data_IF_064784368850
#
_entry.id   IF_064784368850
#
_cell.length_a   1.000
_cell.length_b   1.000
_cell.length_c   1.000
_cell.angle_alpha   90.00
_cell.angle_beta   90.00
_cell.angle_gamma   90.00
#
_symmetry.space_group_name_H-M   'P 1'
#
loop_
_entity.id
_entity.type
_entity.pdbx_description
1 polymer ?
#
# COMPACT_ATOMS: atom_id res chain seq x y z
N UNK A 1 0.47 11.02 28.58
CA UNK A 1 0.38 10.16 26.80
C UNK A 1 1.44 9.16 26.17
N UNK A 2 2.42 9.88 26.01
CA UNK A 2 3.97 9.87 24.92
C UNK A 2 4.27 8.32 24.76
N UNK A 3 4.81 8.48 26.89
CA UNK A 3 5.85 7.04 26.60
C UNK A 3 5.46 5.67 26.62
N UNK A 4 4.15 5.54 26.67
CA UNK A 4 3.28 4.49 26.65
C UNK A 4 2.50 3.74 25.32
N UNK A 5 2.55 5.05 24.26
CA UNK A 5 2.52 5.06 22.78
C UNK A 5 3.41 4.48 22.18
N UNK A 6 4.53 5.48 22.30
CA UNK A 6 5.89 5.23 21.78
C UNK A 6 6.12 3.84 22.12
N UNK A 7 5.99 3.48 23.06
CA UNK A 7 6.81 2.27 23.59
C UNK A 7 6.39 1.22 22.51
N UNK A 8 4.64 1.19 22.68
CA UNK A 8 3.46 0.29 21.69
C UNK A 8 4.49 0.43 20.17
N UNK A 9 4.41 1.76 20.18
CA UNK A 9 4.63 2.12 18.43
C UNK A 9 6.02 1.32 17.66
N UNK A 10 6.97 1.55 18.83
CA UNK A 10 8.42 0.49 18.46
C UNK A 10 8.67 -0.44 18.73
N UNK A 11 8.16 -1.08 19.80
CA UNK A 11 8.24 -2.58 20.21
C UNK A 11 7.14 -3.43 19.42
N UNK A 12 6.28 -3.27 18.55
CA UNK A 12 5.10 -4.03 17.66
C UNK A 12 4.39 -3.39 17.01
N UNK A 13 4.16 -1.73 16.66
CA UNK A 13 3.38 -1.61 15.58
C UNK A 13 4.45 -1.27 14.58
N UNK A 14 5.36 -0.82 14.51
CA UNK A 14 5.88 -0.55 13.05
C UNK A 14 7.44 -2.16 12.96
N UNK A 15 7.62 -2.96 13.84
CA UNK A 15 8.72 -3.92 13.59
C UNK A 15 7.17 -4.63 13.05
N UNK A 16 5.83 -4.99 13.36
CA UNK A 16 5.26 -5.74 12.66
C UNK A 16 4.44 -5.32 11.38
N UNK A 17 4.32 -4.14 11.78
CA UNK A 17 4.39 -3.32 9.78
C UNK A 17 5.32 -3.00 9.14
N UNK A 18 6.53 -3.72 9.80
CA UNK A 18 7.75 -3.56 8.50
C UNK A 18 8.04 -5.01 7.96
N UNK A 19 7.43 -5.68 9.21
CA UNK A 19 7.59 -7.02 8.63
C UNK A 19 6.15 -7.86 7.61
N UNK A 20 5.15 -6.97 7.94
CA UNK A 20 4.29 -7.67 6.68
C UNK A 20 3.98 -6.82 5.60
N UNK A 21 4.83 -5.31 5.07
CA UNK A 21 5.25 -4.88 4.47
C UNK A 21 6.62 -5.58 3.45
N UNK A 22 7.64 -6.11 4.23
CA UNK A 22 8.67 -7.10 3.59
C UNK A 22 7.97 -8.39 3.18
N UNK A 23 6.99 -9.12 3.44
CA UNK A 23 6.42 -10.24 2.80
C UNK A 23 5.39 -10.00 2.07
N UNK A 24 4.75 -8.74 1.55
CA UNK A 24 4.03 -8.19 0.59
C UNK A 24 5.03 -7.53 -0.46
N UNK A 25 5.93 -7.20 -0.23
CA UNK A 25 7.12 -7.13 -1.56
C UNK A 25 7.57 -8.52 -2.17
N UNK A 26 7.92 -9.90 -1.10
CA UNK A 26 7.82 -10.74 -1.61
C UNK A 26 7.14 -11.37 -2.58
N UNK A 27 5.96 -11.69 -2.44
CA UNK A 27 5.04 -12.04 -2.91
C UNK A 27 4.96 -11.08 -3.79
N UNK A 28 5.20 -9.62 -4.11
CA UNK A 28 4.88 -9.08 -5.36
C UNK A 28 6.03 -9.28 -6.55
N UNK A 29 7.49 -9.50 -5.61
CA UNK A 29 8.71 -9.42 -6.40
C UNK A 29 8.05 -11.29 -6.82
N UNK A 30 7.86 -12.45 -6.22
CA UNK A 30 7.32 -13.92 -6.93
C UNK A 30 6.30 -13.24 -8.41
N UNK A 31 5.34 -12.46 -8.08
CA UNK A 31 4.56 -12.23 -9.23
C UNK A 31 4.88 -11.78 -10.25
N UNK A 32 5.61 -10.62 -10.03
CA UNK A 32 6.89 -10.04 -11.24
C UNK A 32 7.53 -11.35 -11.89
N UNK A 33 8.47 -12.10 -11.16
CA UNK A 33 8.58 -13.04 -12.29
C UNK A 33 7.71 -14.37 -13.12
N UNK A 34 6.60 -14.37 -12.41
CA UNK A 34 5.85 -14.91 -13.76
C UNK A 34 5.01 -13.93 -14.37
N UNK A 35 5.43 -12.78 -14.63
CA UNK A 35 5.22 -11.95 -15.55
C UNK A 35 3.88 -10.73 -15.30
N UNK A 36 3.35 -11.06 -13.60
CA UNK A 36 2.43 -10.66 -12.95
C UNK A 36 3.10 -9.28 -12.85
N UNK A 37 2.31 -8.33 -12.55
CA UNK A 37 2.21 -6.97 -11.88
C UNK A 37 0.84 -6.86 -10.55
N UNK A 38 0.19 -7.81 -10.81
CA UNK A 38 -0.88 -7.82 -9.13
C UNK A 38 -0.27 -8.66 -7.97
N UNK A 39 -1.07 -8.41 -6.93
CA UNK A 39 -0.81 -9.39 -5.75
C UNK A 39 -1.34 -10.61 -6.32
N UNK A 40 -2.18 -11.18 -7.03
CA UNK A 40 -3.06 -12.49 -7.21
C UNK A 40 -3.40 -12.58 -9.03
N UNK A 41 -2.70 -13.82 -9.51
CA UNK A 41 -2.75 -14.04 -10.56
C UNK A 41 -2.24 -13.15 -11.82
N UNK A 42 -3.35 -12.68 -12.58
CA UNK A 42 -2.68 -11.80 -14.13
C UNK A 42 -3.26 -10.61 -14.03
N UNK A 43 -4.41 -10.07 -13.49
CA UNK A 43 -5.35 -9.14 -13.60
C UNK A 43 -6.03 -8.41 -12.37
N UNK A 44 -6.10 -7.54 -12.51
CA UNK A 44 -6.73 -6.61 -11.23
C UNK A 44 -7.58 -7.49 -10.70
N UNK A 45 -7.41 -7.87 -9.06
CA UNK A 45 -8.44 -8.57 -8.19
C UNK A 45 -8.92 -7.89 -7.04
N UNK A 46 -9.61 -8.64 -6.22
CA UNK A 46 -9.99 -8.26 -4.92
C UNK A 46 -8.90 -7.79 -4.61
N UNK A 47 -7.74 -8.64 -4.11
CA UNK A 47 -6.69 -8.36 -2.83
C UNK A 47 -6.21 -6.83 -3.92
N UNK A 48 -5.56 -6.59 -4.75
CA UNK A 48 -5.35 -5.04 -5.44
C UNK A 48 -6.55 -4.14 -4.81
N UNK A 49 -7.51 -4.47 -4.88
CA UNK A 49 -8.36 -3.36 -4.08
C UNK A 49 -8.08 -2.97 -2.89
N UNK A 50 -8.35 -4.41 -2.06
CA UNK A 50 -8.25 -4.27 -0.83
C UNK A 50 -6.93 -3.59 -0.09
N UNK A 51 -6.37 -3.88 -0.84
CA UNK A 51 -4.52 -3.61 -0.79
C UNK A 51 -4.51 -2.04 -0.79
N UNK A 52 -4.80 -1.33 -1.74
CA UNK A 52 -5.02 -0.04 -2.05
C UNK A 52 -5.23 0.57 -1.11
N UNK A 53 -6.27 1.08 -0.43
CA UNK A 53 -5.92 1.58 0.92
C UNK A 53 -4.98 1.84 1.96
N UNK A 54 -4.48 0.73 2.17
CA UNK A 54 -4.19 0.92 3.62
C UNK A 54 -2.43 0.92 2.55
N UNK A 55 -1.85 0.10 1.64
CA UNK A 55 -0.74 0.50 0.85
C UNK A 55 -0.68 1.98 -0.05
N UNK A 56 -1.16 2.17 -1.23
CA UNK A 56 -1.32 2.78 -1.92
C UNK A 56 -1.73 4.18 -1.38
N UNK A 57 -2.64 4.43 -0.60
CA UNK A 57 -3.27 5.36 -0.12
C UNK A 57 -2.41 5.92 1.34
N UNK A 58 -2.19 4.60 1.95
CA UNK A 58 -1.68 5.16 3.83
C UNK A 58 -0.16 5.35 3.65
N UNK A 59 0.39 4.44 2.77
CA UNK A 59 1.88 4.04 2.99
C UNK A 59 2.57 5.05 2.21
N UNK A 60 2.25 4.23 0.81
CA UNK A 60 2.90 5.10 -0.58
C UNK A 60 2.38 6.15 -0.83
N UNK A 61 1.08 7.13 -0.48
CA UNK A 61 0.89 8.17 -0.46
C UNK A 61 1.02 9.37 -0.41
N UNK A 62 1.24 8.52 1.49
CA UNK A 62 2.46 10.18 2.14
C UNK A 62 3.46 9.37 2.63
N UNK A 63 4.64 9.65 1.79
CA UNK A 63 5.70 9.01 2.31
C UNK A 63 6.37 10.14 2.89
N UNK A 64 5.71 11.23 3.85
CA UNK A 64 5.91 11.81 4.97
C UNK A 64 5.55 11.30 6.02
N UNK A 65 4.49 10.27 6.46
CA UNK A 65 3.71 9.62 7.21
C UNK A 65 4.84 8.28 7.07
N UNK A 66 5.46 7.74 6.41
CA UNK A 66 5.98 7.08 6.57
C UNK A 66 7.08 7.43 7.37
N UNK A 67 8.28 8.18 6.70
CA UNK A 67 9.38 8.81 7.43
C UNK A 67 8.83 8.84 8.95
N UNK A 68 7.55 9.47 9.65
CA UNK A 68 7.22 9.27 10.94
C UNK A 68 6.98 8.08 11.57
N UNK A 69 6.85 7.06 10.89
CA UNK A 69 7.00 5.96 11.55
C UNK A 69 8.28 5.46 11.71
N UNK A 70 9.55 6.01 11.26
CA UNK A 70 10.90 5.56 10.92
C UNK A 70 11.06 4.55 10.01
N UNK A 71 9.93 4.47 8.87
CA UNK A 71 10.98 4.17 7.64
C UNK A 71 11.58 4.74 7.09
N UNK A 72 12.20 4.87 6.83
CA UNK A 72 13.61 5.18 5.24
C UNK A 72 12.99 5.65 4.63
N UNK A 73 13.33 5.60 2.79
CA UNK A 73 12.79 5.28 1.69
C UNK A 73 12.37 4.47 1.47
N UNK A 74 10.74 4.69 1.34
CA UNK A 74 9.93 2.92 1.31
C UNK A 74 10.19 2.85 0.10
N UNK A 75 10.49 3.59 -0.82
CA UNK A 75 10.28 3.45 -2.17
C UNK A 75 12.02 2.47 -2.66
N UNK A 76 13.35 2.17 -1.76
CA UNK A 76 13.74 1.70 -1.60
C UNK A 76 13.74 0.68 -0.85
N UNK A 77 13.06 0.50 -0.10
CA UNK A 77 12.99 -0.41 1.39
C UNK A 77 12.09 -1.69 0.45
N UNK A 78 11.24 -1.18 -0.54
CA UNK A 78 9.74 -1.98 -0.69
C UNK A 78 9.89 -1.70 -2.35
N UNK A 79 10.77 -1.97 -3.53
CA UNK A 79 10.52 -1.76 -4.14
C UNK A 79 9.49 -1.84 -5.12
N UNK A 80 9.01 -3.35 -4.85
CA UNK A 80 7.98 -3.91 -5.74
C UNK A 80 6.39 -3.23 -5.60
N UNK A 81 6.47 -3.51 -3.88
CA UNK A 81 5.19 -2.48 -3.54
C UNK A 81 4.90 -0.91 -3.81
N UNK A 82 6.43 -0.53 -4.12
CA UNK A 82 6.11 0.70 -4.94
C UNK A 82 5.55 0.97 -6.65
N UNK A 83 6.22 0.26 -7.28
CA UNK A 83 6.28 -0.13 -8.68
C UNK A 83 4.73 -0.84 -8.92
N UNK A 84 3.92 -1.55 -7.76
CA UNK A 84 3.02 -2.08 -7.17
C UNK A 84 1.78 -0.61 -7.46
N UNK A 85 2.05 0.37 -6.47
CA UNK A 85 1.19 1.83 -6.15
C UNK A 85 0.99 2.48 -7.34
N UNK A 86 2.35 2.51 -8.25
CA UNK A 86 2.12 3.38 -9.37
C UNK A 86 1.38 2.71 -10.49
N UNK A 87 1.52 1.44 -10.60
CA UNK A 87 0.86 0.81 -11.44
C UNK A 87 -1.35 0.34 -11.26
N UNK A 88 -1.01 0.33 -9.57
CA UNK A 88 -3.09 0.74 -9.53
C UNK A 88 -3.03 2.05 -9.65
N UNK A 89 -2.48 2.83 -9.27
CA UNK A 89 -3.24 4.08 -9.57
C UNK A 89 -3.50 4.70 -10.93
N UNK A 90 -3.01 4.23 -12.00
CA UNK A 90 -2.84 3.98 -13.49
C UNK A 90 -4.29 3.36 -14.11
N UNK A 91 -4.81 2.33 -13.37
CA UNK A 91 -5.57 1.49 -13.89
C UNK A 91 -6.93 1.53 -14.33
N UNK A 92 -7.46 1.69 -15.49
CA UNK A 92 -8.41 2.17 -15.92
C UNK A 92 -9.33 1.94 -14.89
N UNK A 93 -9.46 -0.13 -14.49
CA UNK A 93 -11.01 -0.30 -13.95
C UNK A 93 -11.29 0.11 -12.63
N UNK A 94 -9.60 0.36 -11.84
CA UNK A 94 -9.40 0.83 -10.50
C UNK A 94 -10.12 2.39 -10.31
N UNK A 95 -9.89 2.86 -10.98
CA UNK A 95 -10.24 4.55 -11.58
C UNK A 95 -11.52 4.72 -11.49
N UNK A 96 -12.30 3.76 -12.83
CA UNK A 96 -13.38 3.66 -12.89
C UNK A 96 -14.34 3.28 -11.48
N UNK A 97 -13.77 2.40 -10.99
CA UNK A 97 -14.50 1.50 -9.12
C UNK A 97 -14.76 2.84 -8.45
N UNK A 98 -13.60 3.59 -8.34
CA UNK A 98 -13.24 4.29 -7.10
C UNK A 98 -14.41 6.14 -7.67
N UNK A 99 -14.34 6.13 -9.01
CA UNK A 99 -15.12 7.20 -9.64
C UNK A 99 -16.68 6.49 -9.31
N UNK A 100 -17.24 5.00 -9.27
CA UNK A 100 -18.68 5.07 -9.33
C UNK A 100 -18.68 5.25 -7.63
N UNK A 101 -17.86 4.56 -6.64
CA UNK A 101 -17.80 4.52 -5.16
C UNK A 101 -17.97 6.60 -5.05
N UNK A 102 -17.29 7.47 -5.61
CA UNK A 102 -17.55 8.79 -5.30
C UNK A 102 -19.12 9.14 -5.69
N UNK A 103 -19.60 8.97 -6.34
CA UNK A 103 -20.47 9.09 -7.12
C UNK A 103 -21.64 8.88 -5.96
N UNK A 104 -21.66 8.22 -5.22
CA UNK A 104 -22.17 7.83 -3.98
C UNK A 104 -22.07 8.36 -2.67
N UNK A 105 -20.92 8.88 -2.77
CA UNK A 105 -19.98 9.62 -1.33
C UNK A 105 -20.75 11.10 -1.40
N UNK A 106 -21.36 11.43 -0.20
CA UNK A 106 -21.33 12.52 -0.30
C UNK A 106 -19.97 13.40 0.00
N UNK A 107 -19.05 12.82 -0.08
CA UNK A 107 -17.31 13.56 -0.09
C UNK A 107 -16.40 12.55 -1.05
N UNK A 108 -15.98 14.16 -1.57
CA UNK A 108 -15.04 12.80 -2.78
C UNK A 108 -13.72 12.42 -1.73
N UNK A 109 -13.67 11.07 -2.46
CA UNK A 109 -12.44 10.81 -2.05
C UNK A 109 -11.08 11.14 -2.88
N UNK A 110 -9.98 11.73 -1.66
CA UNK A 110 -8.55 12.07 -2.10
C UNK A 110 -8.21 11.13 -2.94
N UNK A 111 -7.99 10.90 -3.99
CA UNK A 111 -7.25 9.48 -5.03
C UNK A 111 -5.74 10.30 -5.65
#
# INVERSE_FOLDING_TARGET
MGLLVKGIDDQFYFPETKKNLDFLDAILAKQKQSGSKYFVGKKLTGADIILSFPLLTNIFGSKESAQKMGFGNIDKLWPNISAWAENISKEPKFIKANDLVASFEVSKPNI
#
